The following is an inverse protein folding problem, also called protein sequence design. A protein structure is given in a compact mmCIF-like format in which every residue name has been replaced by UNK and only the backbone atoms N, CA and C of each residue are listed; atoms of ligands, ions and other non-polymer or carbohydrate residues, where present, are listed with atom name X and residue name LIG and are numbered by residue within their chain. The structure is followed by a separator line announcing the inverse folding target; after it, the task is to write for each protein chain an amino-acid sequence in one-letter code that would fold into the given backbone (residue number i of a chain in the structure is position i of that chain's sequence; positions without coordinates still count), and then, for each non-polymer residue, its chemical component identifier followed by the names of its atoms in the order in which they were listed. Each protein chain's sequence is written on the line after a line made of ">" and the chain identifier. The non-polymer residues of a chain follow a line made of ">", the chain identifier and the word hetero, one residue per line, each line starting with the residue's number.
data_IF_378652849684
#
_entry.id   IF_378652849684
#
_cell.length_a   1.000
_cell.length_b   1.000
_cell.length_c   1.000
_cell.angle_alpha   90.00
_cell.angle_beta   90.00
_cell.angle_gamma   90.00
#
_symmetry.space_group_name_H-M   'P 1'
#
loop_
_entity.id
_entity.type
_entity.pdbx_description
1 polymer ?
#
# COMPACT_ATOMS: atom_id res chain seq x y z
N UNK A 1 15.95 10.27 26.64
CA UNK A 1 15.45 8.88 25.65
C UNK A 1 15.43 9.26 24.45
N UNK A 2 15.81 8.56 23.78
CA UNK A 2 16.28 8.12 22.26
C UNK A 2 14.82 8.67 21.92
N UNK A 3 15.14 9.43 20.65
CA UNK A 3 13.96 9.54 19.81
C UNK A 3 13.32 8.35 19.67
N UNK A 4 12.15 8.30 19.89
CA UNK A 4 11.50 6.97 18.75
C UNK A 4 11.07 7.34 17.17
N UNK A 5 11.01 6.44 16.91
CA UNK A 5 11.28 6.58 15.29
C UNK A 5 10.12 5.94 14.83
N UNK A 6 9.30 6.90 14.14
CA UNK A 6 7.89 7.05 13.64
C UNK A 6 7.57 6.14 12.60
N UNK A 7 6.85 5.49 12.40
CA UNK A 7 6.61 4.58 11.08
C UNK A 7 4.83 5.03 10.90
N UNK A 8 4.80 5.78 9.45
CA UNK A 8 3.31 5.34 9.13
C UNK A 8 3.07 4.71 7.76
N UNK A 9 2.26 3.73 7.95
CA UNK A 9 1.99 2.52 7.10
C UNK A 9 0.41 2.76 6.96
N UNK A 10 0.58 3.16 5.53
CA UNK A 10 -0.85 3.54 4.75
C UNK A 10 -1.48 2.38 4.19
N UNK A 11 -3.21 1.97 4.19
CA UNK A 11 -3.65 0.84 3.82
C UNK A 11 -4.87 0.96 3.95
N UNK A 12 -5.56 0.38 2.93
CA UNK A 12 -7.23 0.42 2.79
C UNK A 12 -7.59 -1.19 3.31
N UNK A 13 -8.98 -1.12 3.37
CA UNK A 13 -9.91 -2.18 4.42
C UNK A 13 -10.18 -2.51 2.91
N UNK A 14 -10.86 -2.69 1.45
CA UNK A 14 -10.64 -3.15 0.29
C UNK A 14 -9.55 -4.19 0.23
N UNK A 15 -10.67 -6.03 0.39
CA UNK A 15 -9.66 -6.87 0.50
C UNK A 15 -9.01 -7.11 1.39
N UNK A 16 -8.66 -8.22 2.19
CA UNK A 16 -8.05 -9.06 3.48
C UNK A 16 -6.26 -8.28 3.03
N UNK A 17 -6.13 -8.26 1.74
CA UNK A 17 -4.41 -8.35 1.63
C UNK A 17 -3.37 -7.20 1.77
N UNK A 18 -3.91 -6.38 1.82
CA UNK A 18 -3.22 -5.16 2.08
C UNK A 18 -3.27 -4.26 3.12
N UNK A 19 -4.43 -4.79 4.32
CA UNK A 19 -4.36 -4.54 5.84
C UNK A 19 -3.72 -5.52 6.39
N UNK A 20 -3.86 -6.58 5.86
CA UNK A 20 -2.79 -7.51 7.15
C UNK A 20 -1.64 -7.68 6.19
N UNK A 21 -1.11 -7.35 5.45
CA UNK A 21 0.54 -6.54 4.88
C UNK A 21 0.94 -5.35 6.03
N UNK A 22 -0.20 -4.92 5.72
CA UNK A 22 0.52 -3.07 6.58
C UNK A 22 0.62 -3.47 8.19
N UNK A 23 -0.18 -4.87 8.66
CA UNK A 23 0.12 -4.71 9.98
C UNK A 23 1.13 -5.74 10.11
N UNK A 24 1.59 -7.34 9.06
CA UNK A 24 2.29 -7.31 9.26
C UNK A 24 3.84 -6.52 9.66
N UNK A 25 3.53 -5.36 8.62
CA UNK A 25 4.89 -4.72 8.46
C UNK A 25 5.12 -3.93 9.98
N UNK A 26 3.89 -3.21 10.35
CA UNK A 26 4.06 -2.78 11.84
C UNK A 26 4.48 -4.28 12.67
N UNK A 27 3.73 -5.22 12.91
CA UNK A 27 4.70 -5.89 14.17
C UNK A 27 6.07 -6.58 13.68
N UNK A 28 6.22 -6.35 12.58
CA UNK A 28 7.95 -6.51 12.65
C UNK A 28 8.91 -5.58 12.50
N UNK A 29 9.00 -4.46 12.60
CA UNK A 29 8.62 -3.16 12.83
C UNK A 29 9.23 -3.25 14.46
N UNK A 30 8.12 -3.53 15.28
CA UNK A 30 7.96 -2.95 16.49
C UNK A 30 8.81 -4.26 17.53
N UNK A 31 8.53 -6.18 16.58
CA UNK A 31 9.55 -6.63 17.25
C UNK A 31 11.09 -6.50 17.03
N UNK A 32 11.64 -5.71 15.85
CA UNK A 32 13.08 -5.80 15.40
C UNK A 32 13.66 -4.29 16.57
N UNK A 33 12.71 -3.61 16.51
CA UNK A 33 13.25 -2.13 17.60
C UNK A 33 12.06 -1.81 18.60
N UNK A 34 12.12 -2.99 19.58
CA UNK A 34 11.11 -2.90 20.67
C UNK A 34 11.39 -1.48 21.96
N UNK A 35 12.28 -1.02 21.43
CA UNK A 35 12.54 0.65 22.55
C UNK A 35 12.13 1.42 21.44
N UNK A 36 12.74 1.21 20.17
CA UNK A 36 12.86 2.59 19.21
C UNK A 36 11.99 2.75 17.99
N UNK A 37 10.94 1.88 17.57
CA UNK A 37 9.85 2.16 17.01
C UNK A 37 8.85 2.15 17.65
N UNK A 38 8.14 2.93 17.20
CA UNK A 38 6.61 3.10 16.73
C UNK A 38 5.63 2.74 15.45
N UNK A 39 4.85 2.17 15.29
CA UNK A 39 4.01 2.10 14.21
C UNK A 39 2.91 2.44 13.97
N UNK A 40 1.97 3.11 13.22
CA UNK A 40 0.80 3.66 13.20
C UNK A 40 0.31 2.70 11.75
N UNK A 41 -0.78 2.34 11.65
CA UNK A 41 -1.40 1.70 10.58
C UNK A 41 -2.72 2.38 10.39
N UNK A 42 -3.00 2.96 9.55
CA UNK A 42 -3.98 3.90 9.12
C UNK A 42 -4.46 3.61 7.98
N UNK A 43 -5.65 3.99 7.54
CA UNK A 43 -6.74 4.16 6.50
C UNK A 43 -6.95 5.10 6.20
N UNK A 44 -6.46 6.18 5.27
CA UNK A 44 -6.76 7.38 5.20
C UNK A 44 -8.06 7.77 4.69
N UNK A 45 -8.66 7.23 4.13
CA UNK A 45 -9.85 7.19 3.78
C UNK A 45 -11.24 7.42 4.63
N UNK A 46 -11.15 6.99 5.95
CA UNK A 46 -11.85 7.10 7.28
C UNK A 46 -11.46 8.07 7.94
N UNK A 47 -10.24 8.72 7.80
CA UNK A 47 -10.16 9.73 8.57
C UNK A 47 -10.61 11.02 8.43
N UNK A 48 -11.21 11.20 7.38
CA UNK A 48 -11.90 12.54 7.11
C UNK A 48 -13.31 12.49 6.14
N UNK A 49 -14.21 13.09 6.76
CA UNK A 49 -16.04 12.76 6.21
C UNK A 49 -15.88 13.58 4.72
N UNK A 50 -14.59 14.32 4.37
CA UNK A 50 -14.75 14.66 2.72
C UNK A 50 -14.67 13.56 1.90
N UNK A 51 -14.14 12.67 2.25
CA UNK A 51 -13.92 11.16 1.83
C UNK A 51 -14.98 10.45 1.64
N UNK A 52 -16.42 10.61 1.67
CA UNK A 52 -17.46 10.03 1.54
C UNK A 52 -17.60 9.07 0.58
N UNK A 53 -17.29 9.28 -0.84
CA UNK A 53 -17.26 9.05 -1.83
C UNK A 53 -16.30 8.00 -2.17
N UNK A 54 -15.03 8.20 -1.76
CA UNK A 54 -14.28 6.99 -1.68
C UNK A 54 -14.32 6.26 -0.52
N UNK A 55 -14.58 6.20 0.92
CA UNK A 55 -15.71 5.23 1.92
C UNK A 55 -16.59 4.57 1.02
N UNK A 56 -17.50 4.83 0.38
CA UNK A 56 -18.17 4.08 -0.55
C UNK A 56 -18.02 3.17 -0.80
N UNK A 57 -16.97 3.94 -1.66
CA UNK A 57 -16.59 3.10 -2.86
C UNK A 57 -15.73 1.97 -2.17
N UNK A 58 -14.66 1.78 -1.60
CA UNK A 58 -14.13 0.90 -0.61
C UNK A 58 -14.90 0.02 0.09
N UNK A 59 -16.39 0.58 0.45
CA UNK A 59 -17.34 -0.67 1.02
C UNK A 59 -18.10 -1.43 0.30
N UNK A 60 -18.16 -1.18 -1.21
CA UNK A 60 -18.78 -1.23 -1.77
C UNK A 60 -18.21 -2.55 -2.96
N UNK A 61 -16.42 -2.57 -2.33
CA UNK A 61 -15.45 -2.70 -3.82
C UNK A 61 -15.82 -4.07 -3.49
N UNK A 62 -15.88 -5.30 -2.46
CA UNK A 62 -16.10 -6.47 -2.25
C UNK A 62 -17.50 -7.07 -2.94
N UNK A 63 -18.44 -6.57 -2.55
CA UNK A 63 -19.53 -7.10 -3.68
C UNK A 63 -19.44 -6.31 -5.22
N UNK A 64 -18.97 -5.19 -5.14
CA UNK A 64 -18.77 -5.08 -7.14
C UNK A 64 -17.82 -6.13 -7.38
N UNK A 65 -16.80 -6.50 -7.21
CA UNK A 65 -15.89 -7.63 -7.84
C UNK A 65 -16.86 -9.03 -7.95
N UNK A 66 -17.83 -9.50 -7.01
CA UNK A 66 -18.26 -10.66 -6.78
C UNK A 66 -19.36 -10.50 -7.63
N UNK A 67 -20.06 -9.05 -7.85
CA UNK A 67 -21.41 -9.40 -7.92
C UNK A 67 -21.31 -8.79 -9.78
N UNK A 68 -20.23 -8.13 -10.60
CA UNK A 68 -20.30 -7.52 -11.38
C UNK A 68 -18.82 -7.35 -11.77
N UNK A 69 -18.05 -8.85 -11.98
CA UNK A 69 -17.13 -8.97 -12.39
C UNK A 69 -16.16 -8.91 -13.76
N UNK A 70 -17.54 -8.45 -15.16
CA UNK A 70 -16.99 -8.12 -16.34
C UNK A 70 -17.00 -6.81 -16.01
N UNK A 71 -17.96 -6.01 -15.47
CA UNK A 71 -17.76 -4.31 -15.19
C UNK A 71 -16.53 -3.89 -14.78
N UNK A 72 -16.05 -4.36 -13.80
CA UNK A 72 -14.96 -4.45 -12.67
C UNK A 72 -13.75 -4.50 -13.74
N UNK A 73 -13.30 -5.68 -14.23
CA UNK A 73 -12.35 -5.84 -15.43
C UNK A 73 -12.68 -4.74 -16.61
N UNK A 74 -13.56 -4.33 -16.90
CA UNK A 74 -13.78 -3.43 -17.98
C UNK A 74 -13.12 -1.83 -17.14
N UNK A 75 -13.47 -1.82 -15.96
CA UNK A 75 -13.61 -0.24 -15.62
C UNK A 75 -11.55 -0.83 -15.79
N UNK A 76 -11.23 -1.77 -14.73
CA UNK A 76 -9.28 -1.98 -14.81
C UNK A 76 -8.97 -1.67 -16.03
N UNK A 77 -9.37 -2.08 -17.31
CA UNK A 77 -8.10 -1.73 -18.21
C UNK A 77 -8.60 -1.14 -19.09
N UNK A 78 -9.74 0.10 -18.58
CA UNK A 78 -9.83 1.30 -18.77
C UNK A 78 -8.92 2.16 -18.06
N UNK A 79 -8.53 1.80 -17.02
CA UNK A 79 -8.10 2.65 -15.87
C UNK A 79 -6.50 2.94 -16.10
N UNK A 80 -5.80 1.59 -16.88
CA UNK A 80 -4.58 1.49 -17.47
C UNK A 80 -4.37 2.22 -18.75
N UNK A 81 -5.35 3.34 -19.27
CA UNK A 81 -5.10 4.51 -20.25
C UNK A 81 -4.95 4.98 -18.98
N UNK A 82 -3.53 5.80 -20.35
CA UNK A 82 -2.61 7.26 -19.74
C UNK A 82 -3.56 7.74 -19.27
N UNK A 83 -3.90 8.37 -19.90
CA UNK A 83 -5.26 9.82 -19.53
C UNK A 83 -5.97 9.23 -18.28
N UNK A 84 -6.67 8.30 -17.98
CA UNK A 84 -7.49 7.83 -17.13
C UNK A 84 -6.90 7.48 -16.03
N UNK A 85 -5.89 6.96 -15.92
CA UNK A 85 -4.74 7.20 -15.09
C UNK A 85 -4.21 8.28 -14.59
N UNK A 86 -3.77 9.08 -15.00
CA UNK A 86 -3.69 10.50 -14.85
C UNK A 86 -4.79 11.35 -14.17
N UNK A 87 -6.32 10.89 -14.64
CA UNK A 87 -7.58 11.67 -13.83
C UNK A 87 -7.64 11.31 -12.06
N UNK A 88 -7.80 10.06 -12.15
CA UNK A 88 -7.77 8.83 -11.07
C UNK A 88 -6.77 9.48 -10.50
N UNK A 89 -5.48 9.28 -10.78
CA UNK A 89 -4.45 9.94 -9.67
C UNK A 89 -4.52 11.41 -8.80
N UNK A 90 -5.18 12.58 -9.90
CA UNK A 90 -5.04 13.82 -9.78
C UNK A 90 -6.44 13.92 -8.61
N UNK A 91 -7.48 13.10 -8.89
CA UNK A 91 -8.77 13.12 -8.11
C UNK A 91 -8.60 12.15 -6.88
N UNK A 92 -7.90 11.40 -6.76
CA UNK A 92 -7.17 10.56 -5.36
C UNK A 92 -6.38 12.05 -4.76
N UNK A 93 -5.82 12.36 -5.31
CA UNK A 93 -4.82 13.20 -4.45
C UNK A 93 -5.51 14.42 -4.19
N UNK A 94 -6.53 14.69 -5.10
CA UNK A 94 -7.50 16.47 -4.09
C UNK A 94 -8.45 15.67 -3.04
N UNK A 95 -8.77 14.24 -3.32
CA UNK A 95 -9.78 14.22 -2.19
C UNK A 95 -8.80 13.43 -0.52
N UNK A 96 -7.76 13.14 -1.11
CA UNK A 96 -6.36 12.43 0.23
C UNK A 96 -5.60 13.64 1.02
N UNK A 97 -5.46 14.77 -0.02
CA UNK A 97 -4.72 15.55 0.02
C UNK A 97 -4.48 16.21 1.73
N UNK A 98 -5.50 16.92 1.96
CA UNK A 98 -5.60 17.72 3.14
C UNK A 98 -5.75 16.68 4.45
N UNK A 99 -6.27 15.18 4.31
CA UNK A 99 -5.89 14.07 5.82
C UNK A 99 -4.90 13.52 5.30
N UNK A 100 -4.17 13.20 4.22
CA UNK A 100 -2.44 12.72 4.28
C UNK A 100 -1.65 14.23 4.99
N UNK A 101 -2.10 15.07 4.66
CA UNK A 101 -1.09 16.32 5.53
C UNK A 101 -1.25 16.41 6.29
N UNK A 102 -2.26 16.15 7.24
CA UNK A 102 -2.94 16.12 8.57
C UNK A 102 -2.10 15.32 9.03
N UNK A 103 -2.49 14.08 9.08
CA UNK A 103 -1.73 12.60 9.50
C UNK A 103 -0.05 13.03 9.34
N UNK A 104 0.62 13.64 8.82
CA UNK A 104 2.07 13.43 8.12
C UNK A 104 2.31 14.49 9.37
N UNK A 105 1.68 16.20 9.39
CA UNK A 105 1.91 17.01 10.23
C UNK A 105 2.04 16.18 11.65
N UNK A 106 0.79 15.62 12.26
CA UNK A 106 0.67 15.12 13.54
C UNK A 106 1.60 14.32 13.80
N UNK A 107 1.77 12.89 12.92
CA UNK A 107 2.38 11.86 13.28
C UNK A 107 3.67 12.01 13.17
N UNK A 108 4.32 13.30 12.56
CA UNK A 108 5.87 13.25 12.05
C UNK A 108 6.73 11.91 12.13
N UNK A 109 6.47 11.43 10.30
CA UNK A 109 6.96 9.97 10.40
C UNK A 109 8.43 10.20 9.96
N UNK A 110 9.15 9.49 10.76
CA UNK A 110 10.24 9.01 10.20
C UNK A 110 11.03 7.93 9.09
N UNK A 111 9.04 7.01 8.54
CA UNK A 111 9.43 6.77 7.22
C UNK A 111 8.33 6.67 6.95
N UNK A 112 7.59 6.51 5.74
CA UNK A 112 6.27 6.18 4.49
C UNK A 112 6.53 5.30 4.46
N UNK A 113 4.56 3.93 4.87
CA UNK A 113 5.48 3.32 3.15
C UNK A 113 3.39 2.90 3.27
N UNK A 114 3.12 2.69 1.53
CA UNK A 114 1.96 2.13 1.48
C UNK A 114 2.24 1.07 1.20
N UNK A 115 0.99 0.02 1.86
CA UNK A 115 0.73 -1.11 1.08
C UNK A 115 -0.62 -0.88 -0.07
N UNK A 116 -1.22 0.32 -0.51
CA UNK A 116 -2.21 -0.07 -1.37
C UNK A 116 -1.74 1.30 -2.53
N UNK A 117 -2.26 1.15 -3.86
CA UNK A 117 -1.85 2.03 -5.18
C UNK A 117 -2.51 3.30 -4.70
N UNK A 118 -4.12 3.26 -3.87
CA UNK A 118 -4.44 4.37 -4.16
C UNK A 118 -3.71 6.32 -3.37
N UNK A 119 -2.59 5.29 -2.54
CA UNK A 119 -1.78 6.41 -1.54
C UNK A 119 -0.29 6.66 -2.31
N UNK A 120 -0.06 5.94 -2.98
CA UNK A 120 1.50 6.25 -3.94
C UNK A 120 1.45 7.83 -4.26
N UNK A 121 0.71 8.43 -5.46
CA UNK A 121 0.45 9.78 -5.73
C UNK A 121 0.65 10.66 -4.35
N UNK A 122 -0.78 10.32 -4.00
CA UNK A 122 -1.19 11.98 -3.09
C UNK A 122 0.19 11.67 -1.80
N UNK A 123 0.48 10.74 -1.33
CA UNK A 123 1.58 10.67 -0.66
C UNK A 123 2.89 11.67 -0.98
N UNK A 124 3.47 11.45 -2.08
CA UNK A 124 4.36 12.26 -2.79
C UNK A 124 3.96 13.53 -3.41
N UNK A 125 2.69 13.96 -3.68
CA UNK A 125 1.92 15.03 -3.78
C UNK A 125 1.90 15.98 -2.40
N UNK A 126 1.97 15.20 -1.20
CA UNK A 126 2.15 16.14 0.27
C UNK A 126 3.15 15.93 0.41
N UNK A 127 4.05 15.40 0.43
CA UNK A 127 5.85 14.75 0.90
C UNK A 127 6.33 16.48 0.24
N UNK A 128 5.79 16.68 -1.29
CA UNK A 128 6.47 17.92 -1.66
C UNK A 128 5.85 18.92 -1.73
N UNK A 129 4.47 19.46 -1.41
CA UNK A 129 3.73 20.78 -0.77
C UNK A 129 4.44 20.94 0.71
N UNK A 130 4.42 20.48 1.42
CA UNK A 130 5.53 20.15 2.40
C UNK A 130 6.88 20.18 2.57
N UNK A 131 7.42 20.22 1.70
CA UNK A 131 9.24 20.01 1.37
C UNK A 131 9.86 19.49 2.35
N UNK A 132 9.22 18.32 2.52
CA UNK A 132 9.35 17.55 3.56
C UNK A 132 10.59 15.95 2.38
N UNK A 133 11.43 15.84 3.23
CA UNK A 133 12.35 14.57 2.56
C UNK A 133 12.00 13.38 2.90
N UNK A 134 10.97 12.97 4.25
CA UNK A 134 10.76 11.83 4.59
C UNK A 134 10.52 10.59 3.26
N UNK A 135 11.51 9.38 4.05
CA UNK A 135 11.43 8.26 2.81
C UNK A 135 10.32 7.91 3.41
N UNK A 136 10.09 7.80 1.66
CA UNK A 136 8.26 6.84 1.02
C UNK A 136 8.57 5.41 0.66
N UNK A 137 7.79 4.53 0.64
CA UNK A 137 8.09 3.17 0.30
C UNK A 137 6.85 2.58 -0.21
N UNK A 138 7.01 2.00 -1.34
CA UNK A 138 5.68 1.31 -1.26
C UNK A 138 5.26 -0.30 -1.67
N UNK A 139 4.97 -1.05 -1.12
CA UNK A 139 4.67 -2.41 -0.48
C UNK A 139 3.73 -2.63 -1.80
N UNK A 140 4.42 -3.52 -2.79
CA UNK A 140 2.96 -3.87 -3.68
C UNK A 140 2.60 -5.28 -3.01
N UNK A 141 1.15 -5.24 -3.39
CA UNK A 141 0.68 -6.44 -2.23
C UNK A 141 0.17 -7.55 -3.27
N UNK A 142 -0.12 -7.03 -4.79
CA UNK A 142 -0.51 -8.24 -5.89
C UNK A 142 0.56 -8.93 -6.12
N UNK A 143 -0.05 -10.31 -6.61
CA UNK A 143 1.00 -11.56 -6.67
C UNK A 143 1.71 -11.19 -8.64
N UNK A 144 0.87 -11.09 -9.04
CA UNK A 144 0.85 -11.42 -10.63
C UNK A 144 0.42 -10.46 -11.35
N UNK A 145 -0.80 -10.29 -11.26
CA UNK A 145 -1.39 -8.43 -11.66
C UNK A 145 -1.78 -7.41 -11.36
N UNK A 146 -1.32 -6.46 -11.51
CA UNK A 146 -0.66 -5.54 -11.02
C UNK A 146 -0.95 -4.41 -11.85
N UNK A 147 -2.20 -3.07 -11.12
CA UNK A 147 -2.56 -1.80 -11.59
C UNK A 147 -1.37 -1.16 -12.23
N UNK A 148 -1.11 0.01 -13.30
CA UNK A 148 -0.11 0.74 -13.29
C UNK A 148 -0.38 1.73 -12.00
N UNK A 149 -0.97 2.23 -11.56
CA UNK A 149 -1.23 3.00 -10.77
C UNK A 149 -0.46 2.93 -9.29
N UNK A 150 0.35 1.31 -9.00
CA UNK A 150 1.47 1.23 -8.12
C UNK A 150 2.65 2.08 -8.62
N UNK A 151 2.42 2.29 -9.95
CA UNK A 151 3.93 3.11 -10.19
C UNK A 151 4.23 4.37 -10.85
N UNK A 152 4.61 5.41 -9.73
CA UNK A 152 4.99 6.21 -10.29
C UNK A 152 6.74 6.58 -9.93
N UNK A 153 6.95 7.99 -9.73
CA UNK A 153 8.46 8.40 -9.55
C UNK A 153 8.46 8.79 -7.91
N UNK A 154 7.27 8.75 -6.93
CA UNK A 154 7.10 9.53 -5.63
C UNK A 154 7.76 8.28 -5.35
N UNK A 155 8.08 7.54 -4.66
CA UNK A 155 8.82 6.60 -3.95
C UNK A 155 9.93 6.42 -4.27
N UNK A 156 10.55 6.25 -2.96
CA UNK A 156 12.18 5.80 -3.08
C UNK A 156 12.41 4.83 -3.13
N UNK A 157 11.43 3.65 -3.06
CA UNK A 157 11.88 1.99 -3.28
C UNK A 157 10.24 1.53 -3.31
N UNK A 158 10.49 0.59 -4.59
CA UNK A 158 9.29 -0.32 -4.23
C UNK A 158 9.47 -2.17 -4.07
N UNK A 159 8.93 -2.69 -3.05
CA UNK A 159 8.55 -3.69 -2.70
C UNK A 159 7.62 -4.49 -3.41
N UNK A 160 8.28 -5.66 -3.92
CA UNK A 160 7.35 -6.58 -4.91
C UNK A 160 7.11 -7.60 -4.71
N UNK A 161 6.41 -8.57 -4.83
CA UNK A 161 6.26 -9.99 -4.59
C UNK A 161 7.01 -11.04 -5.29
N UNK A 162 6.89 -10.60 -6.95
CA UNK A 162 7.98 -11.77 -7.83
C UNK A 162 8.72 -10.90 -8.60
N UNK A 163 8.84 -11.36 -9.75
CA UNK A 163 9.69 -11.44 -10.81
C UNK A 163 8.76 -10.64 -11.93
N UNK A 164 7.74 -11.08 -12.03
CA UNK A 164 6.61 -10.52 -12.65
C UNK A 164 6.32 -9.57 -12.67
N UNK A 165 5.97 -8.71 -11.08
CA UNK A 165 5.77 -7.93 -10.81
C UNK A 165 6.89 -6.53 -10.85
N UNK A 166 8.01 -6.96 -10.76
CA UNK A 166 9.38 -6.30 -10.96
C UNK A 166 9.31 -5.99 -12.61
N UNK A 167 9.30 -6.86 -13.22
CA UNK A 167 9.05 -6.35 -15.06
C UNK A 167 7.95 -5.03 -15.23
N UNK A 168 6.79 -5.41 -14.32
CA UNK A 168 5.52 -4.81 -14.73
C UNK A 168 6.19 -3.45 -13.90
N UNK A 169 6.76 -3.15 -13.10
CA UNK A 169 7.28 -2.00 -12.42
C UNK A 169 8.04 -1.21 -13.43
N UNK A 170 9.58 -1.69 -14.17
CA UNK A 170 9.92 -1.55 -14.98
C UNK A 170 9.69 -0.72 -15.80
N UNK A 171 8.60 -1.64 -16.70
CA UNK A 171 8.15 -1.20 -17.90
C UNK A 171 6.95 -0.57 -17.96
N UNK A 172 6.86 0.20 -16.24
CA UNK A 172 5.92 1.18 -16.10
C UNK A 172 6.31 2.52 -15.69
N UNK A 173 7.72 2.53 -16.12
CA UNK A 173 8.71 3.38 -16.09
C UNK A 173 9.67 3.72 -14.73
N UNK A 174 9.68 2.44 -13.51
CA UNK A 174 10.24 2.60 -12.21
C UNK A 174 11.89 2.19 -12.74
N UNK A 175 12.98 2.98 -12.05
CA UNK A 175 13.89 3.05 -12.06
C UNK A 175 14.75 1.49 -11.53
N UNK A 176 14.98 0.29 -12.30
CA UNK A 176 15.07 -0.99 -11.31
C UNK A 176 15.79 -0.99 -10.21
N UNK A 177 16.91 0.01 -9.88
CA UNK A 177 17.61 0.36 -8.33
C UNK A 177 16.85 0.03 -7.60
N UNK A 178 15.40 0.86 -7.82
CA UNK A 178 14.38 1.28 -6.40
C UNK A 178 13.37 -0.15 -6.53
N UNK A 179 13.53 -0.74 -7.25
CA UNK A 179 12.40 -2.17 -7.19
C UNK A 179 13.30 -3.37 -6.34
N UNK A 180 13.01 -3.95 -5.35
CA UNK A 180 13.15 -4.87 -4.90
C UNK A 180 12.74 -6.11 -4.39
N UNK A 181 12.77 -7.25 -4.57
CA UNK A 181 11.77 -8.66 -4.55
C UNK A 181 12.08 -8.92 -3.46
N UNK A 182 11.11 -9.07 -2.42
CA UNK A 182 10.91 -9.12 -0.85
C UNK A 182 9.64 -10.59 -0.77
N UNK A 183 8.96 -10.35 -1.50
CA UNK A 183 7.61 -11.11 -1.35
C UNK A 183 6.75 -10.33 -0.64
N UNK A 184 5.65 -10.88 -0.51
CA UNK A 184 4.38 -10.33 0.51
C UNK A 184 4.68 -10.45 1.24
N UNK A 185 4.41 -9.04 2.26
CA UNK A 185 4.56 -9.13 4.37
C UNK A 185 3.33 -10.38 4.49
N UNK A 186 4.34 -11.29 5.57
CA UNK A 186 3.28 -11.93 6.08
C UNK A 186 3.66 -11.77 8.14
N UNK A 187 2.92 -12.06 8.69
CA UNK A 187 3.28 -12.06 10.43
C UNK A 187 4.08 -12.65 10.31
N UNK A 188 4.92 -12.34 11.12
CA UNK A 188 6.41 -12.56 11.79
C UNK A 188 6.29 -13.99 12.70
N UNK A 189 4.98 -13.86 13.30
CA UNK A 189 4.81 -15.31 14.40
C UNK A 189 4.45 -16.65 13.02
N UNK A 190 4.03 -16.39 12.06
CA UNK A 190 3.91 -17.24 11.19
C UNK A 190 5.19 -17.87 11.15
N UNK A 191 5.55 -18.83 11.89
CA UNK A 191 6.67 -19.61 11.45
C UNK A 191 6.90 -20.92 10.70
N UNK A 192 7.23 -20.92 9.70
CA UNK A 192 7.66 -22.43 9.06
C UNK A 192 8.12 -23.33 10.24
N UNK A 193 6.69 -23.96 10.42
CA UNK A 193 6.58 -24.73 11.66
C UNK A 193 7.31 -25.76 10.59
N UNK A 194 7.76 -26.75 11.63
CA UNK A 194 8.76 -28.02 11.18
C UNK A 194 7.91 -29.08 10.74
N UNK A 195 6.43 -28.71 9.85
CA UNK A 195 5.40 -29.38 9.59
C UNK A 195 5.82 -29.83 8.23
N UNK A 196 5.83 -30.98 8.07
CA UNK A 196 6.19 -32.00 6.66
C UNK A 196 5.08 -31.60 5.52
N UNK A 197 5.43 -31.10 4.07
CA UNK A 197 4.48 -30.90 3.15
C UNK A 197 3.08 -31.85 3.27
N UNK A 198 2.92 -33.00 3.83
CA UNK A 198 2.03 -33.86 3.78
C UNK A 198 1.18 -33.52 5.05
N UNK A 199 1.72 -33.28 6.39
CA UNK A 199 1.02 -32.46 7.65
C UNK A 199 0.20 -31.45 7.36
N UNK A 200 0.79 -30.65 6.21
CA UNK A 200 0.33 -28.87 6.68
C UNK A 200 -0.98 -29.15 5.27
N UNK A 201 -1.28 -30.18 4.00
CA UNK A 201 -2.27 -30.44 3.19
C UNK A 201 -3.81 -31.07 4.38
N UNK A 202 -3.60 -31.83 5.51
CA UNK A 202 -4.35 -31.83 6.53
C UNK A 202 -5.08 -31.24 7.66
N UNK A 203 -4.70 -29.71 7.50
CA UNK A 203 -4.54 -28.85 8.37
C UNK A 203 -5.56 -27.79 7.76
N UNK A 204 -5.90 -28.29 6.08
CA UNK A 204 -6.72 -27.37 5.63
C UNK A 204 -8.63 -27.94 5.16
N UNK A 205 -8.94 -28.03 5.77
CA UNK A 205 -10.61 -28.53 5.85
C UNK A 205 -11.02 -27.34 6.76
#
# INVERSE_FOLDING_TARGET
>A
MPEKHRFLILTSDSGFGHRTSANSIAKALILRYPSGAQAYVVNPIFEDSASRFLQRAEENYDSTVKDHPDFYRFAYEISETRSIKTLVESTLTLALHKTLKSLIKEIHPSAIASTNQMFTTPVASVLNDLNMRTPFFTVVTDLAEVHTLWFNKGPDRYFVASDRVRAKAITSGVDPQKVTISGIPVDPDFKLSNITPVEDRKSVV
#
